data_IF_894245854106
#
_entry.id   IF_894245854106
#
_cell.length_a   1.000
_cell.length_b   1.000
_cell.length_c   1.000
_cell.angle_alpha   90.00
_cell.angle_beta   90.00
_cell.angle_gamma   90.00
#
_symmetry.space_group_name_H-M   'P 1'
#
loop_
_entity.id
_entity.type
_entity.pdbx_description
1 polymer ?
#
# COMPACT_ATOMS: atom_id res chain seq x y z
N UNK A 1 85.36 -13.60 -52.27
CA UNK A 1 83.82 -12.77 -51.54
C UNK A 1 82.97 -13.79 -51.68
N UNK A 2 82.52 -13.80 -50.21
CA UNK A 2 80.96 -14.35 -49.85
C UNK A 2 80.72 -13.73 -48.09
N UNK A 3 79.48 -12.87 -48.50
CA UNK A 3 79.35 -11.58 -47.71
C UNK A 3 78.10 -12.68 -46.32
N UNK A 4 78.68 -12.32 -44.94
CA UNK A 4 78.13 -12.92 -44.09
C UNK A 4 76.68 -11.57 -44.30
N UNK A 5 75.42 -12.28 -44.56
CA UNK A 5 74.31 -11.71 -43.79
C UNK A 5 74.13 -11.38 -42.23
N UNK A 6 73.81 -10.28 -42.27
CA UNK A 6 73.76 -9.90 -40.87
C UNK A 6 72.17 -10.37 -40.52
N UNK A 7 72.15 -10.68 -39.02
CA UNK A 7 71.00 -11.16 -38.69
C UNK A 7 69.67 -9.59 -38.57
N UNK A 8 68.82 -9.33 -38.90
CA UNK A 8 67.70 -8.82 -38.90
C UNK A 8 67.17 -8.94 -37.28
N UNK A 9 67.52 -7.61 -36.85
CA UNK A 9 66.62 -6.99 -35.83
C UNK A 9 65.38 -7.49 -35.32
N UNK A 10 64.47 -8.15 -34.48
CA UNK A 10 63.37 -8.50 -33.83
C UNK A 10 62.49 -7.16 -34.29
N UNK A 11 61.61 -7.34 -35.21
CA UNK A 11 60.16 -6.27 -34.96
C UNK A 11 59.66 -6.24 -33.64
N UNK A 12 59.78 -5.34 -32.90
CA UNK A 12 59.23 -4.94 -31.73
C UNK A 12 57.90 -4.61 -31.63
N UNK A 13 56.84 -5.83 -30.99
CA UNK A 13 55.29 -5.61 -31.12
C UNK A 13 55.32 -4.24 -30.49
N UNK A 14 54.88 -3.11 -30.68
CA UNK A 14 54.65 -1.29 -30.43
C UNK A 14 53.96 -1.71 -28.92
N UNK A 15 54.36 -1.15 -27.95
CA UNK A 15 53.70 -1.23 -26.54
C UNK A 15 52.40 -0.44 -26.17
N UNK A 16 52.35 0.36 -27.23
CA UNK A 16 51.48 1.49 -27.19
C UNK A 16 50.28 0.84 -27.95
N UNK A 17 50.09 -0.24 -28.78
CA UNK A 17 48.93 -0.30 -28.80
C UNK A 17 48.22 -1.18 -28.12
N UNK A 18 48.55 -1.56 -27.32
CA UNK A 18 47.96 -2.37 -25.84
C UNK A 18 47.55 -1.45 -24.88
N UNK A 19 48.34 -0.29 -24.75
CA UNK A 19 48.05 0.54 -23.74
C UNK A 19 46.81 1.05 -23.94
N UNK A 20 46.55 1.73 -25.22
CA UNK A 20 45.52 2.24 -25.75
C UNK A 20 44.39 1.37 -25.89
N UNK A 21 44.58 -0.06 -26.15
CA UNK A 21 43.59 -0.58 -26.20
C UNK A 21 43.03 -0.95 -25.16
N UNK A 22 43.22 -1.31 -23.50
CA UNK A 22 43.39 -1.16 -22.36
C UNK A 22 42.36 0.01 -22.00
N UNK A 23 43.13 0.67 -22.40
CA UNK A 23 42.58 2.14 -21.78
C UNK A 23 41.16 2.40 -22.20
N UNK A 24 40.93 2.25 -23.71
CA UNK A 24 39.59 2.49 -24.27
C UNK A 24 38.72 1.26 -23.82
N UNK A 25 39.22 -0.12 -23.33
CA UNK A 25 38.37 -0.83 -22.60
C UNK A 25 37.63 0.00 -21.25
N UNK A 26 38.96 0.22 -20.47
CA UNK A 26 38.58 0.58 -19.11
C UNK A 26 37.67 1.86 -19.23
N UNK A 27 37.83 2.53 -20.38
CA UNK A 27 36.86 3.55 -20.44
C UNK A 27 35.86 3.47 -20.94
N UNK A 28 35.67 2.72 -22.02
CA UNK A 28 33.89 1.62 -21.80
C UNK A 28 33.61 0.92 -21.05
N UNK A 29 34.12 0.61 -19.92
CA UNK A 29 33.56 0.07 -18.86
C UNK A 29 33.28 0.97 -17.92
N UNK A 30 34.00 2.22 -17.58
CA UNK A 30 33.71 3.08 -16.48
C UNK A 30 32.53 4.04 -17.38
N UNK A 31 31.90 4.15 -18.83
CA UNK A 31 30.86 4.88 -19.49
C UNK A 31 29.51 3.60 -19.12
N UNK A 32 30.08 2.49 -18.83
CA UNK A 32 28.69 1.41 -19.06
C UNK A 32 28.31 0.89 -17.54
N UNK A 33 29.61 1.26 -16.56
CA UNK A 33 29.01 1.53 -15.03
C UNK A 33 28.22 2.86 -14.88
N UNK A 34 28.85 3.65 -15.44
CA UNK A 34 27.72 5.16 -15.04
C UNK A 34 26.66 5.03 -15.52
N UNK A 35 26.70 4.93 -16.55
CA UNK A 35 25.06 4.75 -17.73
C UNK A 35 24.31 4.19 -16.42
N UNK A 36 24.59 2.55 -16.28
CA UNK A 36 24.15 1.47 -15.11
C UNK A 36 23.51 2.00 -13.77
N UNK A 37 24.57 2.88 -13.12
CA UNK A 37 24.18 3.91 -12.12
C UNK A 37 23.30 4.70 -12.21
N UNK A 38 23.70 5.56 -13.03
CA UNK A 38 22.08 6.29 -13.55
C UNK A 38 21.38 5.55 -13.64
N UNK A 39 20.83 4.35 -14.50
CA UNK A 39 19.41 4.11 -14.30
C UNK A 39 18.87 3.54 -12.92
N UNK A 40 19.94 3.00 -12.21
CA UNK A 40 19.98 2.62 -11.08
C UNK A 40 19.22 3.60 -10.28
N UNK A 41 20.21 4.47 -10.13
CA UNK A 41 19.88 5.25 -9.11
C UNK A 41 17.97 6.41 -9.51
N UNK A 42 18.23 6.61 -11.16
CA UNK A 42 16.80 7.37 -11.41
C UNK A 42 15.18 6.15 -11.33
N UNK A 43 15.57 4.80 -11.44
CA UNK A 43 15.12 3.88 -10.96
C UNK A 43 14.78 3.73 -9.45
N UNK A 44 15.26 3.99 -8.81
CA UNK A 44 15.46 3.85 -7.27
C UNK A 44 14.32 4.89 -6.95
N UNK A 45 14.81 6.26 -7.25
CA UNK A 45 14.18 7.78 -6.80
C UNK A 45 12.35 7.23 -7.75
N UNK A 46 12.73 6.73 -9.00
CA UNK A 46 11.47 6.88 -9.37
C UNK A 46 10.23 6.23 -8.64
N UNK A 47 10.53 4.71 -8.39
CA UNK A 47 9.76 4.03 -7.17
C UNK A 47 9.79 4.12 -6.14
N UNK A 48 10.51 5.15 -5.37
CA UNK A 48 10.32 5.83 -4.15
C UNK A 48 9.11 6.88 -4.27
N UNK A 49 9.28 7.61 -5.42
CA UNK A 49 8.39 9.26 -5.26
C UNK A 49 7.01 8.28 -5.94
N UNK A 50 7.12 7.33 -6.70
CA UNK A 50 5.58 6.57 -7.49
C UNK A 50 4.97 5.75 -5.97
N UNK A 51 5.04 5.61 -4.88
CA UNK A 51 4.60 5.29 -3.51
C UNK A 51 4.38 6.65 -3.01
N UNK A 52 5.21 7.89 -2.99
CA UNK A 52 4.53 8.80 -2.49
C UNK A 52 3.27 9.29 -2.51
N UNK A 53 3.17 9.22 -4.03
CA UNK A 53 1.40 9.44 -4.99
C UNK A 53 0.42 8.63 -4.23
N UNK A 54 1.16 8.02 -3.26
CA UNK A 54 -0.78 6.89 -3.04
C UNK A 54 -0.71 7.59 -1.67
N UNK A 55 -2.28 8.35 -1.73
CA UNK A 55 -2.39 8.97 -0.53
C UNK A 55 -2.86 8.01 0.66
N UNK A 56 -3.08 6.32 0.74
CA UNK A 56 -3.45 5.25 1.83
C UNK A 56 -1.88 4.99 2.38
N UNK A 57 -0.84 5.44 2.03
CA UNK A 57 0.57 4.76 2.06
C UNK A 57 0.70 4.94 4.04
N UNK A 58 1.05 3.75 3.86
CA UNK A 58 1.27 3.46 5.73
C UNK A 58 -0.05 4.03 6.51
N UNK A 59 -1.47 4.07 6.05
CA UNK A 59 -2.45 4.05 6.64
C UNK A 59 -3.89 2.83 6.42
N UNK A 60 -2.92 2.07 5.16
CA UNK A 60 -3.83 0.95 4.62
C UNK A 60 -4.11 -0.17 6.00
N UNK A 61 -5.34 -0.39 6.05
CA UNK A 61 -6.28 -0.73 7.33
C UNK A 61 -7.18 -2.62 6.35
N UNK A 62 -6.25 -3.73 6.96
CA UNK A 62 -7.25 -5.10 6.59
C UNK A 62 -7.93 -5.48 7.17
N UNK A 63 -9.26 -5.66 7.29
CA UNK A 63 -10.26 -5.89 7.75
C UNK A 63 -10.56 -7.65 7.40
N UNK A 64 -10.21 -8.24 8.29
CA UNK A 64 -10.10 -9.88 8.01
C UNK A 64 -11.76 -10.31 8.02
N UNK A 65 -11.64 -11.47 6.78
CA UNK A 65 -12.84 -11.77 6.65
C UNK A 65 -13.23 -12.92 7.99
N UNK A 66 -13.86 -12.78 8.53
CA UNK A 66 -14.43 -14.00 9.40
C UNK A 66 -15.80 -14.39 9.07
N UNK A 67 -15.88 -15.61 9.70
CA UNK A 67 -16.93 -16.44 9.44
C UNK A 67 -18.16 -15.51 9.73
N UNK A 68 -19.63 -15.99 8.62
CA UNK A 68 -20.59 -14.81 9.13
C UNK A 68 -21.36 -14.91 10.66
N UNK A 69 -20.87 -16.32 11.18
CA UNK A 69 -21.59 -16.35 12.87
C UNK A 69 -20.86 -14.54 13.76
N UNK A 70 -19.65 -14.44 13.28
CA UNK A 70 -18.94 -13.62 14.22
C UNK A 70 -19.34 -12.28 13.90
N UNK A 71 -20.28 -11.84 12.93
CA UNK A 71 -20.22 -10.59 12.60
C UNK A 71 -21.08 -10.56 11.40
N UNK A 72 -22.29 -11.03 10.56
CA UNK A 72 -23.15 -10.56 10.12
C UNK A 72 -24.34 -10.74 10.34
N UNK A 73 -23.97 -12.50 10.78
CA UNK A 73 -25.27 -13.27 11.41
C UNK A 73 -25.59 -12.81 12.90
N UNK A 74 -24.88 -11.83 13.70
CA UNK A 74 -24.96 -11.60 14.75
C UNK A 74 -25.98 -10.46 15.11
N UNK A 75 -25.92 -9.73 13.57
CA UNK A 75 -26.70 -8.53 13.37
C UNK A 75 -28.44 -9.10 12.50
N UNK A 76 -28.24 -10.06 11.83
CA UNK A 76 -29.17 -10.57 11.56
C UNK A 76 -30.15 -11.05 12.20
N UNK A 77 -30.15 -12.33 13.06
CA UNK A 77 -30.16 -13.15 13.91
C UNK A 77 -31.13 -12.16 15.30
N UNK A 78 -29.87 -11.26 15.71
CA UNK A 78 -30.24 -9.97 16.62
C UNK A 78 -32.19 -9.40 16.17
N UNK A 79 -31.81 -9.52 14.97
CA UNK A 79 -33.54 -9.08 14.66
C UNK A 79 -34.72 -10.18 14.65
N UNK A 80 -34.34 -11.55 14.49
CA UNK A 80 -35.23 -12.55 14.51
C UNK A 80 -35.90 -13.51 15.67
N UNK A 81 -35.76 -12.65 16.53
CA UNK A 81 -36.49 -12.52 18.22
C UNK A 81 -35.93 -14.56 18.23
N UNK A 82 -34.98 -15.08 18.04
CA UNK A 82 -34.36 -16.22 18.56
C UNK A 82 -34.16 -16.61 19.80
N UNK A 83 -35.00 -15.62 20.32
CA UNK A 83 -34.74 -15.84 21.91
C UNK A 83 -33.28 -15.23 22.90
N UNK A 84 -31.98 -15.52 21.45
CA UNK A 84 -30.84 -15.32 22.36
C UNK A 84 -30.48 -13.83 22.40
N UNK A 85 -31.51 -12.95 21.85
CA UNK A 85 -31.21 -11.34 22.35
C UNK A 85 -32.57 -10.45 22.72
N UNK A 86 -32.00 -9.72 23.53
CA UNK A 86 -32.93 -8.68 24.36
C UNK A 86 -34.15 -8.59 23.45
N UNK A 87 -35.70 -8.55 23.96
CA UNK A 87 -36.20 -7.92 23.18
C UNK A 87 -36.03 -6.37 23.18
N UNK A 88 -36.10 -5.09 21.66
CA UNK A 88 -35.78 -4.71 20.96
C UNK A 88 -34.17 -4.80 20.57
N UNK A 89 -33.00 -5.75 20.69
CA UNK A 89 -32.08 -5.92 20.48
C UNK A 89 -31.95 -5.13 18.72
N UNK A 90 -32.80 -5.25 17.73
CA UNK A 90 -32.97 -4.77 16.34
C UNK A 90 -32.69 -3.34 16.60
N UNK A 91 -33.43 -2.52 17.37
CA UNK A 91 -33.50 -1.10 16.80
C UNK A 91 -31.60 -0.44 17.57
N UNK A 92 -31.37 -1.30 18.64
CA UNK A 92 -30.18 -0.75 18.76
C UNK A 92 -28.99 -1.20 17.54
N UNK A 93 -29.26 -2.37 16.36
CA UNK A 93 -28.56 -2.38 15.34
C UNK A 93 -28.73 -1.55 14.06
N UNK A 94 -29.80 -0.95 13.97
CA UNK A 94 -30.26 -0.27 13.27
C UNK A 94 -29.40 0.92 12.77
N UNK A 95 -29.61 1.58 12.08
CA UNK A 95 -28.30 2.67 11.27
C UNK A 95 -26.67 2.64 11.16
N UNK A 96 -26.71 1.22 11.03
CA UNK A 96 -26.06 0.72 11.32
C UNK A 96 -25.01 0.42 12.66
N UNK A 97 -26.06 0.69 13.89
CA UNK A 97 -25.45 0.33 14.87
C UNK A 97 -25.62 1.80 15.67
N UNK A 98 -26.05 2.79 14.76
CA UNK A 98 -25.97 4.14 15.76
C UNK A 98 -27.88 4.02 16.34
N UNK A 99 -28.47 3.22 15.91
CA UNK A 99 -30.01 3.43 16.43
C UNK A 99 -30.75 4.21 15.45
N UNK A 100 -31.86 4.54 16.27
CA UNK A 100 -33.34 5.38 15.57
C UNK A 100 -32.23 6.82 15.82
N UNK A 101 -32.67 7.79 14.20
CA UNK A 101 -32.64 9.28 14.88
C UNK A 101 -33.31 9.94 16.10
N UNK A 102 -32.50 10.19 16.87
CA UNK A 102 -33.69 11.22 18.21
C UNK A 102 -34.00 12.83 17.06
N UNK A 103 -34.63 12.31 17.09
CA UNK A 103 -35.80 13.36 16.60
C UNK A 103 -36.67 14.45 17.61
N UNK A 104 -36.72 15.57 18.26
CA UNK A 104 -37.40 16.51 18.63
C UNK A 104 -37.33 17.53 17.40
N UNK A 105 -39.29 17.35 17.07
CA UNK A 105 -39.76 18.79 16.45
C UNK A 105 -40.24 20.29 17.03
N UNK A 106 -40.19 19.68 18.75
CA UNK A 106 -41.14 20.79 19.76
C UNK A 106 -40.26 21.20 20.52
N UNK A 107 -39.15 20.95 20.83
CA UNK A 107 -38.18 21.35 22.62
C UNK A 107 -37.02 21.82 22.21
N UNK A 108 -36.51 22.01 20.93
CA UNK A 108 -35.19 22.95 20.47
C UNK A 108 -33.68 22.47 20.55
N UNK A 109 -33.69 21.47 21.65
CA UNK A 109 -32.27 21.53 22.33
C UNK A 109 -31.63 20.86 21.40
N UNK A 110 -32.14 19.92 20.14
CA UNK A 110 -31.28 18.91 19.67
C UNK A 110 -32.02 19.03 18.29
N UNK A 111 -31.39 20.18 17.44
CA UNK A 111 -32.02 20.12 16.36
C UNK A 111 -31.37 18.58 15.45
N UNK A 112 -32.23 18.52 14.64
CA UNK A 112 -31.68 16.89 13.58
C UNK A 112 -31.60 17.06 11.98
N UNK A 113 -30.71 18.07 12.33
CA UNK A 113 -29.99 18.03 10.89
C UNK A 113 -28.77 17.26 10.51
N UNK A 114 -28.23 17.46 12.24
CA UNK A 114 -26.56 17.04 12.43
C UNK A 114 -26.54 15.44 13.20
N UNK A 115 -27.24 14.93 13.14
CA UNK A 115 -27.36 13.36 13.49
C UNK A 115 -26.99 13.01 14.76
N UNK A 116 -27.98 13.18 15.92
CA UNK A 116 -28.00 12.61 17.22
C UNK A 116 -29.00 11.47 16.95
N UNK A 117 -28.37 10.21 17.48
CA UNK A 117 -29.08 8.71 17.39
C UNK A 117 -29.55 8.20 18.91
N UNK A 118 -30.31 7.19 18.86
CA UNK A 118 -30.22 6.81 20.14
C UNK A 118 -29.35 5.39 20.35
N UNK A 119 -28.35 5.42 20.05
CA UNK A 119 -27.27 4.02 20.17
C UNK A 119 -27.46 3.76 21.65
N UNK A 120 -27.15 2.26 21.65
CA UNK A 120 -26.97 1.51 22.83
C UNK A 120 -25.64 1.18 23.25
N UNK A 121 -25.55 1.14 24.66
CA UNK A 121 -23.90 1.16 25.07
C UNK A 121 -23.02 -0.30 24.46
N UNK A 122 -24.37 -1.36 23.94
CA UNK A 122 -23.24 -2.61 23.36
C UNK A 122 -23.14 -2.70 21.46
N UNK A 123 -23.51 -1.44 20.98
CA UNK A 123 -23.30 -1.34 19.90
C UNK A 123 -22.40 -1.02 19.31
N UNK A 124 -21.24 -0.44 19.94
CA UNK A 124 -19.76 -0.54 19.42
C UNK A 124 -18.95 -1.04 18.07
N UNK A 125 -18.90 -2.40 18.55
CA UNK A 125 -18.87 -3.37 17.15
C UNK A 125 -19.27 -2.63 16.48
N UNK A 126 -20.99 -2.80 15.92
CA UNK A 126 -21.29 -2.34 15.20
C UNK A 126 -21.49 -1.47 13.57
N UNK A 127 -21.05 -0.33 14.64
CA UNK A 127 -20.60 0.87 14.73
C UNK A 127 -19.00 0.86 13.93
N UNK A 128 -18.39 0.20 14.34
CA UNK A 128 -17.04 0.45 14.22
C UNK A 128 -16.67 -0.84 12.76
N UNK A 129 -17.09 -1.38 12.99
CA UNK A 129 -17.24 -2.33 11.57
C UNK A 129 -17.76 -2.04 10.46
N UNK A 130 -18.92 -1.11 10.61
CA UNK A 130 -19.45 -0.70 9.49
C UNK A 130 -18.67 0.23 9.11
N UNK A 131 -18.20 1.73 9.52
CA UNK A 131 -17.37 2.57 9.73
C UNK A 131 -16.33 2.10 8.86
N UNK A 132 -15.42 1.15 9.89
CA UNK A 132 -14.03 0.64 9.06
C UNK A 132 -14.07 0.27 7.59
N UNK A 133 -15.90 -0.16 7.02
CA UNK A 133 -15.68 -0.67 5.57
C UNK A 133 -16.38 0.42 4.70
N UNK A 134 -16.47 1.26 4.94
CA UNK A 134 -16.35 2.45 4.62
C UNK A 134 -15.13 3.89 4.56
N UNK A 135 -13.87 3.06 4.73
CA UNK A 135 -12.49 3.78 4.91
C UNK A 135 -12.04 3.82 3.34
N UNK A 136 -11.53 4.83 3.23
CA UNK A 136 -10.56 4.96 2.18
C UNK A 136 -9.69 4.19 1.61
N UNK A 137 -9.22 3.88 2.59
CA UNK A 137 -7.51 3.27 2.61
C UNK A 137 -7.70 1.17 3.20
N UNK A 138 -8.97 0.74 2.93
CA UNK A 138 -8.77 -0.47 2.77
C UNK A 138 -8.01 -1.91 1.82
N UNK A 139 -7.69 -2.58 2.48
CA UNK A 139 -7.01 -3.69 1.51
C UNK A 139 -7.27 -4.76 1.79
N UNK A 140 -7.42 -5.45 0.85
CA UNK A 140 -8.02 -6.80 0.00
C UNK A 140 -6.81 -7.89 0.51
N UNK A 141 -5.16 -7.12 0.56
CA UNK A 141 -4.12 -7.60 0.93
C UNK A 141 -4.19 -8.56 2.67
N UNK A 142 -3.81 -9.34 2.78
CA UNK A 142 -3.32 -10.25 3.76
C UNK A 142 -1.76 -10.25 4.27
#
# INVERSE_FOLDING_TARGET
MRQLAKPGAPKGRSRRAVAGAKEKAVAGSFRRLCFAAVLAVTFFLYYRFSQLDDPCRGRYIHVCKLPPRFNTDMTRDACRGDGRWPAGACESIDNAGLGPPLADPADGVLTGEDGWYGTRQLALDIIFHNRMKQYECLTNHT
#
